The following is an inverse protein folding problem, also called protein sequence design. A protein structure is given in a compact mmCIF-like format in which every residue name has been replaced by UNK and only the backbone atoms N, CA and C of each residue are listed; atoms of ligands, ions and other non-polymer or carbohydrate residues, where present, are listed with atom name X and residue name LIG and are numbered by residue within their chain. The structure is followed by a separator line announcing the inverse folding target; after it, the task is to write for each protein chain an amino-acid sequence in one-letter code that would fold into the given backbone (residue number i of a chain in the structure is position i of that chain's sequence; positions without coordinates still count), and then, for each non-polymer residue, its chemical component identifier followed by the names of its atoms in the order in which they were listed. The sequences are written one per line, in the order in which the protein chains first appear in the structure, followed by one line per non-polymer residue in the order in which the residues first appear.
data_IF_758780534115
#
_entry.id   IF_758780534115
#
_cell.length_a   1.000
_cell.length_b   1.000
_cell.length_c   1.000
_cell.angle_alpha   90.00
_cell.angle_beta   90.00
_cell.angle_gamma   90.00
#
_symmetry.space_group_name_H-M   'P 1'
#
loop_
_entity.id
_entity.type
_entity.pdbx_description
1 polymer ?
#
# COMPACT_ATOMS: atom_id res chain seq x y z
N UNK A 1 9.82 31.78 -1.08
CA UNK A 1 9.61 30.53 -1.78
C UNK A 1 9.94 29.90 -3.50
N UNK A 2 11.14 29.13 -3.28
CA UNK A 2 11.77 29.26 -4.47
C UNK A 2 10.53 28.21 -5.01
N UNK A 3 9.83 28.49 -6.31
CA UNK A 3 9.29 27.28 -7.23
C UNK A 3 10.14 26.06 -7.69
N UNK A 4 10.10 24.81 -7.32
CA UNK A 4 10.96 23.41 -7.42
C UNK A 4 10.35 23.39 -9.29
N UNK A 5 10.54 23.77 -10.00
CA UNK A 5 10.86 23.15 -11.91
C UNK A 5 11.02 22.18 -11.45
N UNK A 6 10.67 20.94 -11.86
CA UNK A 6 10.71 19.56 -13.10
C UNK A 6 12.43 19.85 -13.74
N UNK A 7 12.96 18.77 -13.92
CA UNK A 7 14.01 18.56 -14.40
C UNK A 7 14.56 19.06 -15.82
N UNK A 8 13.49 18.50 -16.25
CA UNK A 8 13.40 18.87 -17.95
C UNK A 8 13.22 20.26 -18.38
N UNK A 9 12.73 21.25 -17.52
CA UNK A 9 12.11 22.51 -17.55
C UNK A 9 13.70 23.60 -17.51
N UNK A 10 14.37 22.99 -17.34
CA UNK A 10 15.80 23.49 -17.01
C UNK A 10 16.73 24.17 -18.03
N UNK A 11 16.37 23.82 -19.64
CA UNK A 11 17.17 23.74 -20.32
C UNK A 11 16.80 25.26 -21.48
N UNK A 12 16.01 25.93 -21.14
CA UNK A 12 15.77 26.88 -22.50
C UNK A 12 15.81 27.98 -21.03
N UNK A 13 17.02 28.36 -21.01
CA UNK A 13 17.57 30.41 -20.27
C UNK A 13 19.16 30.37 -19.79
N UNK A 14 19.80 30.88 -20.82
CA UNK A 14 20.92 31.30 -20.08
C UNK A 14 22.32 30.79 -19.57
N UNK A 15 23.08 30.30 -20.61
CA UNK A 15 24.64 30.05 -20.97
C UNK A 15 25.43 30.70 -19.50
N UNK A 16 25.96 29.18 -19.02
CA UNK A 16 27.03 29.02 -18.34
C UNK A 16 28.01 27.77 -18.65
N UNK A 17 28.88 27.32 -18.88
CA UNK A 17 30.10 26.73 -18.41
C UNK A 17 29.61 25.15 -17.61
N UNK A 18 29.69 24.02 -19.10
CA UNK A 18 30.42 22.73 -18.30
C UNK A 18 29.82 21.53 -19.29
N UNK A 19 30.43 21.09 -20.21
CA UNK A 19 31.20 20.07 -20.29
C UNK A 19 30.31 19.08 -21.29
N UNK A 20 30.45 19.08 -22.60
CA UNK A 20 30.33 17.80 -23.18
C UNK A 20 29.11 16.98 -23.71
N UNK A 21 28.61 18.03 -25.28
CA UNK A 21 28.05 16.81 -25.78
C UNK A 21 28.65 17.37 -27.40
N UNK A 22 28.83 16.39 -28.60
CA UNK A 22 29.67 16.94 -29.20
C UNK A 22 28.20 17.53 -30.37
N UNK A 23 28.50 18.95 -30.86
CA UNK A 23 28.16 19.40 -32.24
C UNK A 23 28.67 19.24 -33.23
N UNK A 24 28.00 18.90 -34.18
CA UNK A 24 27.97 18.39 -35.59
C UNK A 24 27.76 19.59 -36.01
N UNK A 25 28.60 20.78 -36.42
CA UNK A 25 28.34 22.13 -37.55
C UNK A 25 27.87 21.78 -38.61
N UNK A 26 26.49 21.95 -39.17
CA UNK A 26 25.45 22.64 -39.81
C UNK A 26 26.48 23.24 -41.00
N UNK A 27 27.15 23.50 -41.82
CA UNK A 27 27.46 24.36 -42.96
C UNK A 27 26.37 24.50 -43.59
N UNK A 28 25.75 25.27 -43.54
CA UNK A 28 24.70 26.03 -44.44
C UNK A 28 25.72 27.13 -45.26
N UNK A 29 26.14 26.80 -47.36
CA UNK A 29 26.95 27.75 -47.62
C UNK A 29 25.59 27.51 -49.05
N UNK A 30 25.04 28.50 -49.02
CA UNK A 30 23.88 28.88 -50.01
C UNK A 30 24.63 29.63 -51.18
N UNK A 31 25.05 28.87 -52.39
CA UNK A 31 26.16 29.20 -53.04
C UNK A 31 24.52 30.10 -54.35
N UNK A 32 24.11 30.92 -54.59
CA UNK A 32 23.34 31.13 -55.91
C UNK A 32 23.64 30.84 -56.63
N UNK A 33 23.54 30.04 -57.76
CA UNK A 33 24.18 30.06 -59.17
C UNK A 33 23.52 31.43 -60.15
N UNK A 34 23.90 32.35 -60.67
CA UNK A 34 24.06 32.94 -61.29
C UNK A 34 25.48 32.42 -62.37
N UNK A 35 24.98 32.10 -63.32
CA UNK A 35 25.69 31.55 -64.65
C UNK A 35 26.40 32.99 -65.54
N UNK A 36 27.07 32.73 -65.90
CA UNK A 36 28.03 33.68 -67.32
C UNK A 36 28.96 32.69 -67.98
N UNK A 37 29.02 32.51 -68.95
CA UNK A 37 29.55 31.59 -69.96
C UNK A 37 30.71 31.63 -70.20
N UNK A 38 31.95 30.25 -70.19
CA UNK A 38 33.04 30.76 -71.18
C UNK A 38 32.86 29.53 -71.84
N UNK A 39 33.29 29.41 -72.91
CA UNK A 39 32.69 28.17 -74.02
C UNK A 39 34.29 27.48 -74.43
N UNK A 40 34.77 26.24 -73.69
CA UNK A 40 35.77 25.46 -73.92
C UNK A 40 35.27 24.24 -74.48
N UNK A 41 34.80 23.78 -75.69
CA UNK A 41 35.02 22.37 -75.84
C UNK A 41 35.87 21.78 -75.55
N UNK A 42 35.34 20.40 -74.56
CA UNK A 42 35.94 19.12 -74.60
C UNK A 42 34.91 18.03 -74.40
N UNK A 43 34.47 16.96 -75.47
CA UNK A 43 33.05 16.34 -75.55
C UNK A 43 33.63 15.81 -74.53
N UNK A 44 33.01 15.56 -73.14
CA UNK A 44 33.45 14.85 -72.22
C UNK A 44 32.15 13.06 -72.60
N UNK A 45 32.80 12.32 -72.95
CA UNK A 45 32.01 10.92 -73.14
C UNK A 45 32.04 10.97 -71.45
N UNK A 46 30.23 11.36 -71.59
CA UNK A 46 29.92 10.38 -69.86
C UNK A 46 30.06 8.77 -70.50
N UNK A 47 31.08 8.59 -69.89
CA UNK A 47 31.89 7.05 -69.28
C UNK A 47 30.16 6.60 -68.45
N UNK A 48 29.56 5.71 -69.29
CA UNK A 48 28.08 5.50 -69.22
C UNK A 48 28.53 4.34 -68.21
N UNK A 49 29.37 3.19 -68.57
CA UNK A 49 29.59 2.35 -67.55
C UNK A 49 30.22 2.79 -66.43
N UNK A 50 30.97 3.58 -66.44
CA UNK A 50 31.63 3.67 -64.84
C UNK A 50 30.31 4.57 -64.02
N UNK A 51 29.60 4.82 -64.72
CA UNK A 51 28.10 5.18 -64.04
C UNK A 51 27.21 4.06 -63.15
N UNK A 52 27.35 3.31 -64.60
CA UNK A 52 26.18 2.24 -64.29
C UNK A 52 27.24 1.02 -63.08
N UNK A 53 28.23 1.14 -63.46
CA UNK A 53 29.04 0.85 -61.99
C UNK A 53 29.04 0.55 -60.88
N UNK A 54 29.26 2.81 -60.70
CA UNK A 54 28.65 3.58 -59.34
C UNK A 54 27.00 2.62 -58.58
N UNK A 55 26.37 3.35 -59.74
CA UNK A 55 24.90 2.62 -59.70
C UNK A 55 24.43 1.43 -59.22
N UNK A 56 25.65 0.21 -59.40
CA UNK A 56 25.60 -0.91 -59.13
C UNK A 56 25.87 -0.81 -57.16
N UNK A 57 27.05 -0.31 -57.23
CA UNK A 57 27.88 -0.32 -55.89
C UNK A 57 26.76 0.04 -54.95
N UNK A 58 25.96 1.48 -55.56
CA UNK A 58 25.22 1.81 -54.67
C UNK A 58 23.84 1.59 -54.44
N UNK A 59 23.51 0.59 -55.22
CA UNK A 59 22.21 -0.37 -54.81
C UNK A 59 22.45 -1.08 -54.40
N UNK A 60 23.94 -1.99 -53.73
CA UNK A 60 24.00 -2.98 -52.95
C UNK A 60 24.75 -2.68 -51.85
N UNK A 61 25.07 -1.19 -51.51
CA UNK A 61 24.90 -0.28 -50.31
C UNK A 61 24.00 0.01 -49.79
N UNK A 62 22.77 0.28 -50.17
CA UNK A 62 21.22 0.90 -50.26
C UNK A 62 20.69 -0.65 -49.69
N UNK A 63 21.21 -1.97 -50.12
CA UNK A 63 20.58 -3.34 -50.11
C UNK A 63 21.22 -3.51 -48.54
N UNK A 64 22.29 -3.40 -48.18
CA UNK A 64 23.34 -3.78 -47.38
C UNK A 64 22.46 -2.79 -45.61
N UNK A 65 22.18 -1.75 -46.52
CA UNK A 65 22.04 -0.71 -44.93
C UNK A 65 20.27 -1.06 -45.22
N UNK A 66 19.48 -1.31 -45.83
CA UNK A 66 18.28 -2.09 -45.79
C UNK A 66 17.99 -3.06 -44.71
N UNK A 67 18.79 -4.12 -44.87
CA UNK A 67 19.25 -5.21 -44.48
C UNK A 67 19.73 -4.64 -43.22
N UNK A 68 20.47 -4.06 -42.85
CA UNK A 68 20.78 -3.42 -41.21
C UNK A 68 19.65 -2.92 -40.64
N UNK A 69 19.15 -1.76 -41.32
CA UNK A 69 17.85 -1.42 -40.56
C UNK A 69 16.91 -2.46 -40.41
N UNK A 70 16.48 -3.72 -41.14
CA UNK A 70 15.44 -4.31 -40.91
C UNK A 70 16.07 -5.23 -39.43
N UNK A 71 17.21 -5.65 -39.54
CA UNK A 71 17.79 -6.44 -38.18
C UNK A 71 17.70 -5.52 -36.89
N UNK A 72 18.14 -3.97 -37.01
CA UNK A 72 18.08 -2.95 -35.84
C UNK A 72 16.49 -3.03 -35.51
N UNK A 73 15.80 -2.92 -36.07
CA UNK A 73 14.50 -3.01 -36.34
C UNK A 73 13.84 -4.20 -35.34
N UNK A 74 13.99 -5.27 -36.28
CA UNK A 74 13.46 -6.69 -34.81
C UNK A 74 14.33 -6.50 -33.51
N UNK A 75 15.39 -6.32 -33.37
CA UNK A 75 15.76 -6.47 -32.07
C UNK A 75 15.72 -5.18 -31.06
N UNK A 76 14.44 -4.09 -31.73
CA UNK A 76 13.74 -3.11 -30.81
C UNK A 76 12.63 -4.18 -30.36
N UNK A 77 11.90 -4.24 -31.35
CA UNK A 77 10.57 -4.95 -31.11
C UNK A 77 11.17 -6.14 -30.61
N UNK A 78 12.26 -7.04 -30.18
CA UNK A 78 12.61 -8.30 -29.50
C UNK A 78 12.45 -7.85 -27.91
N UNK A 79 13.49 -6.46 -28.02
CA UNK A 79 13.32 -5.97 -26.66
C UNK A 79 12.55 -5.33 -25.86
N UNK A 80 11.73 -4.84 -26.94
CA UNK A 80 9.94 -3.78 -26.40
C UNK A 80 9.16 -5.18 -25.93
N UNK A 81 8.78 -6.27 -26.34
CA UNK A 81 8.36 -7.88 -26.16
C UNK A 81 8.82 -8.24 -24.77
N UNK A 82 9.95 -8.32 -24.81
CA UNK A 82 11.06 -9.15 -23.38
C UNK A 82 10.86 -7.88 -22.16
N UNK A 83 10.71 -6.32 -22.85
CA UNK A 83 10.35 -5.84 -21.38
C UNK A 83 9.16 -5.68 -21.33
N UNK A 84 8.12 -5.90 -22.10
CA UNK A 84 6.51 -6.05 -21.55
C UNK A 84 6.20 -7.50 -20.57
N UNK A 85 6.69 -8.39 -21.25
CA UNK A 85 7.03 -9.73 -21.08
C UNK A 85 7.25 -9.45 -19.24
N UNK A 86 8.25 -9.07 -18.85
CA UNK A 86 8.82 -8.83 -17.46
C UNK A 86 8.01 -8.15 -16.79
N UNK A 87 7.13 -6.93 -17.62
CA UNK A 87 6.70 -5.72 -16.26
C UNK A 87 5.74 -6.35 -16.28
N UNK A 88 4.70 -7.22 -17.92
CA UNK A 88 3.25 -8.07 -16.55
C UNK A 88 3.71 -9.01 -15.48
N UNK A 89 5.00 -10.02 -16.13
CA UNK A 89 5.29 -10.75 -14.66
C UNK A 89 5.69 -10.34 -13.12
N UNK A 90 5.67 -8.98 -13.58
CA UNK A 90 6.35 -8.05 -12.05
C UNK A 90 4.97 -7.84 -11.15
N UNK A 91 4.06 -7.05 -11.90
CA UNK A 91 3.04 -6.52 -12.19
C UNK A 91 1.74 -7.56 -11.44
N UNK A 92 1.93 -9.12 -11.73
CA UNK A 92 1.14 -10.02 -11.31
C UNK A 92 1.80 -10.88 -10.02
N UNK A 93 3.15 -10.76 -9.85
CA UNK A 93 3.53 -10.78 -8.44
C UNK A 93 3.45 -9.83 -7.42
N UNK A 94 3.04 -8.51 -7.54
CA UNK A 94 3.19 -7.46 -6.65
C UNK A 94 1.29 -7.34 -6.54
N UNK A 95 0.58 -8.04 -7.72
CA UNK A 95 -0.52 -7.99 -7.03
C UNK A 95 -0.81 -9.46 -5.80
N UNK A 96 0.01 -10.19 -6.43
CA UNK A 96 -0.49 -11.68 -4.88
C UNK A 96 0.27 -11.35 -3.98
N UNK A 97 1.23 -10.58 -3.83
CA UNK A 97 2.09 -10.04 -2.79
C UNK A 97 1.20 -9.26 -1.57
N UNK A 98 0.26 -8.23 -2.71
CA UNK A 98 -0.77 -7.26 -1.93
C UNK A 98 -1.64 -8.45 -1.31
N UNK A 99 -2.67 -9.45 -1.93
CA UNK A 99 -3.32 -10.36 -1.61
C UNK A 99 -2.96 -10.74 -0.74
N UNK A 100 -1.30 -11.61 -0.58
CA UNK A 100 -0.88 -12.55 0.59
C UNK A 100 -0.98 -11.43 2.04
N UNK A 101 -0.47 -9.80 1.62
CA UNK A 101 -0.57 -9.39 2.61
C UNK A 101 -1.62 -9.17 3.47
N UNK A 102 -2.32 -9.15 2.60
CA UNK A 102 -4.06 -8.55 3.35
C UNK A 102 -4.64 -9.81 3.83
N UNK A 103 -4.67 -11.33 3.41
CA UNK A 103 -4.70 -12.08 3.78
C UNK A 103 -4.30 -12.62 5.30
N UNK A 104 -2.92 -12.22 5.47
CA UNK A 104 -1.97 -12.54 6.38
C UNK A 104 -2.88 -11.70 7.35
N UNK A 105 -3.16 -10.05 7.11
CA UNK A 105 -3.75 -9.13 8.12
C UNK A 105 -5.08 -9.96 8.91
N UNK A 106 -5.77 -9.96 7.86
CA UNK A 106 -6.88 -10.33 8.23
C UNK A 106 -6.76 -12.00 8.80
N UNK A 107 -6.00 -12.95 8.64
CA UNK A 107 -5.97 -13.67 9.67
C UNK A 107 -5.01 -13.56 10.66
N UNK A 108 -4.26 -12.45 10.92
CA UNK A 108 -3.64 -12.07 12.17
C UNK A 108 -4.70 -11.60 12.91
N UNK A 109 -5.68 -10.82 12.53
CA UNK A 109 -6.68 -9.52 13.34
C UNK A 109 -7.92 -10.93 13.74
N UNK A 110 -7.76 -12.05 12.98
CA UNK A 110 -8.48 -12.99 13.57
C UNK A 110 -8.03 -14.04 14.68
N UNK A 111 -7.10 -14.33 14.66
CA UNK A 111 -5.96 -15.03 15.42
C UNK A 111 -6.12 -14.27 16.87
N UNK A 112 -5.95 -12.82 16.41
CA UNK A 112 -6.09 -12.04 18.02
C UNK A 112 -7.06 -12.04 18.43
N UNK A 113 -8.27 -12.19 17.74
CA UNK A 113 -9.96 -12.37 18.26
C UNK A 113 -10.42 -13.52 18.74
N UNK A 114 -9.72 -14.60 18.61
CA UNK A 114 -9.72 -16.17 18.84
C UNK A 114 -9.32 -16.11 20.11
N UNK A 115 -7.81 -15.52 20.52
CA UNK A 115 -7.07 -15.67 21.30
C UNK A 115 -7.61 -14.68 22.11
N UNK A 116 -8.05 -13.40 22.43
CA UNK A 116 -9.00 -12.67 23.22
C UNK A 116 -10.21 -13.34 23.69
N UNK A 117 -10.73 -13.76 22.43
CA UNK A 117 -12.30 -15.04 23.51
C UNK A 117 -11.92 -16.20 23.76
N UNK A 118 -10.97 -16.65 23.54
CA UNK A 118 -10.32 -17.91 24.66
C UNK A 118 -9.71 -17.43 25.85
N UNK A 119 -9.16 -16.34 25.83
CA UNK A 119 -8.81 -15.86 27.19
C UNK A 119 -9.68 -15.33 28.39
N UNK A 120 -10.67 -14.97 27.95
CA UNK A 120 -12.42 -14.44 28.26
C UNK A 120 -13.08 -15.56 28.99
N UNK A 121 -13.16 -17.02 28.11
CA UNK A 121 -13.70 -18.07 28.65
C UNK A 121 -12.65 -18.95 29.34
N UNK A 122 -11.63 -18.75 29.24
CA UNK A 122 -10.46 -19.64 30.55
C UNK A 122 -10.58 -18.89 32.07
N UNK A 123 -10.72 -17.47 31.70
CA UNK A 123 -10.54 -16.42 32.74
C UNK A 123 -12.15 -16.58 33.69
N UNK A 124 -12.98 -16.66 33.07
CA UNK A 124 -14.65 -17.06 33.08
C UNK A 124 -14.89 -18.26 34.07
N UNK A 125 -14.25 -19.02 33.24
CA UNK A 125 -14.03 -20.75 33.74
C UNK A 125 -13.37 -20.89 35.25
N UNK A 126 -12.08 -20.38 35.45
CA UNK A 126 -11.48 -19.90 36.53
C UNK A 126 -12.11 -19.66 37.53
N UNK A 127 -12.84 -18.16 37.16
CA UNK A 127 -13.54 -17.75 38.23
C UNK A 127 -15.25 -17.87 38.59
N UNK A 128 -15.40 -18.78 37.93
CA UNK A 128 -16.46 -19.18 37.58
C UNK A 128 -18.03 -18.33 37.23
N UNK A 129 -17.34 -17.12 36.50
CA UNK A 129 -18.53 -16.40 36.05
C UNK A 129 -19.53 -16.83 34.99
N UNK A 130 -20.75 -16.14 35.02
CA UNK A 130 -21.71 -16.40 33.73
C UNK A 130 -21.17 -15.83 32.90
N UNK A 131 -22.15 -16.46 31.62
CA UNK A 131 -21.43 -16.07 30.08
C UNK A 131 -21.74 -14.45 29.89
N UNK A 132 -23.03 -14.01 30.57
CA UNK A 132 -23.03 -12.41 30.56
C UNK A 132 -21.64 -11.55 31.09
N UNK A 133 -21.30 -12.04 32.74
CA UNK A 133 -20.02 -11.44 33.04
C UNK A 133 -18.98 -11.62 32.37
N UNK A 134 -18.76 -12.69 31.40
CA UNK A 134 -17.51 -12.80 30.60
C UNK A 134 -17.74 -11.58 29.67
N UNK A 135 -18.50 -11.82 28.71
CA UNK A 135 -18.81 -10.58 27.54
C UNK A 135 -18.20 -9.31 28.10
N UNK A 136 -18.30 -9.21 30.11
CA UNK A 136 -17.66 -7.37 30.04
C UNK A 136 -16.93 -7.55 30.37
N UNK A 137 -15.68 -8.91 30.18
CA UNK A 137 -14.30 -8.61 30.04
C UNK A 137 -13.41 -7.99 28.92
N UNK A 138 -12.87 -6.63 29.37
CA UNK A 138 -12.31 -6.49 27.98
C UNK A 138 -10.82 -5.39 28.37
N UNK A 139 -9.71 -5.42 27.83
CA UNK A 139 -8.23 -4.51 27.81
C UNK A 139 -7.67 -5.71 27.98
N UNK A 140 -6.18 -5.35 28.62
CA UNK A 140 -5.16 -6.22 28.14
C UNK A 140 -5.47 -7.54 29.47
N UNK A 141 -4.92 -8.72 29.01
CA UNK A 141 -5.30 -9.94 30.15
C UNK A 141 -4.82 -9.52 31.75
N UNK A 142 -4.33 -8.90 32.01
CA UNK A 142 -4.21 -8.66 33.47
C UNK A 142 -5.30 -7.82 33.68
N UNK A 143 -5.83 -6.78 32.94
CA UNK A 143 -7.22 -6.01 33.07
C UNK A 143 -8.28 -7.11 33.49
N UNK A 144 -8.56 -7.88 32.20
CA UNK A 144 -9.77 -8.95 32.78
C UNK A 144 -9.50 -9.89 33.47
N UNK A 145 -8.59 -10.14 34.27
CA UNK A 145 -8.03 -11.30 35.24
C UNK A 145 -8.40 -10.39 36.67
N UNK A 146 -7.93 -8.89 36.65
CA UNK A 146 -8.72 -8.54 37.87
C UNK A 146 -9.79 -8.39 37.61
N UNK A 147 -10.57 -8.03 36.54
CA UNK A 147 -11.69 -7.80 36.27
C UNK A 147 -12.68 -8.98 36.56
N UNK A 148 -11.96 -10.41 36.27
CA UNK A 148 -12.72 -11.46 36.48
C UNK A 148 -12.60 -12.22 37.90
N UNK A 149 -11.54 -11.79 39.03
CA UNK A 149 -11.45 -11.89 40.26
C UNK A 149 -12.49 -10.96 41.11
N UNK A 150 -12.72 -9.74 40.86
CA UNK A 150 -13.39 -8.85 40.76
C UNK A 150 -15.24 -9.27 41.38
N UNK A 151 -14.87 -9.97 39.85
CA UNK A 151 -16.73 -10.14 39.39
C UNK A 151 -16.82 -12.05 39.98
N UNK A 152 -16.11 -12.77 40.09
CA UNK A 152 -15.85 -13.73 41.09
C UNK A 152 -16.68 -13.92 42.63
N UNK A 153 -15.23 -12.87 42.93
CA UNK A 153 -15.86 -12.29 44.35
C UNK A 153 -17.36 -12.27 44.99
N UNK A 154 -17.71 -11.08 44.14
CA UNK A 154 -18.84 -10.47 43.95
C UNK A 154 -19.90 -11.34 44.25
N UNK A 155 -19.88 -12.68 43.46
CA UNK A 155 -20.73 -13.76 43.01
C UNK A 155 -20.83 -14.85 43.86
N UNK A 156 -19.64 -14.97 44.43
CA UNK A 156 -19.65 -15.75 45.87
C UNK A 156 -19.73 -15.18 46.98
N UNK A 157 -19.88 -13.92 47.20
CA UNK A 157 -20.29 -13.08 48.28
C UNK A 157 -22.10 -12.97 48.38
N UNK A 158 -22.73 -13.22 46.92
CA UNK A 158 -24.19 -13.36 46.65
C UNK A 158 -24.39 -14.34 47.46
N UNK A 159 -24.50 -14.58 48.78
CA UNK A 159 -25.13 -15.59 49.20
C UNK A 159 -26.54 -15.72 48.86
N UNK A 160 -27.01 -16.65 49.27
CA UNK A 160 -28.70 -17.26 48.78
C UNK A 160 -29.20 -15.96 49.79
N UNK A 161 -30.12 -15.43 48.96
CA UNK A 161 -31.13 -14.10 49.90
C UNK A 161 -32.26 -15.06 51.04
N UNK A 162 -31.86 -15.33 52.10
CA UNK A 162 -32.27 -16.21 53.19
C UNK A 162 -33.60 -16.25 52.63
N UNK A 163 -34.33 -17.31 52.44
CA UNK A 163 -35.61 -17.75 51.61
C UNK A 163 -36.76 -17.17 52.72
N UNK A 164 -36.63 -16.32 53.76
CA UNK A 164 -37.42 -15.45 54.49
C UNK A 164 -37.43 -14.43 54.59
N UNK A 165 -36.50 -13.29 53.48
CA UNK A 165 -35.69 -12.22 53.81
C UNK A 165 -37.31 -11.52 52.69
N UNK A 166 -38.11 -11.16 53.28
CA UNK A 166 -39.38 -11.23 52.59
C UNK A 166 -40.76 -11.36 52.83
N UNK A 167 -40.63 -12.47 53.59
CA UNK A 167 -41.35 -13.36 54.94
C UNK A 167 -41.39 -13.03 56.27
N UNK A 168 -42.09 -11.03 56.62
CA UNK A 168 -41.94 -10.82 57.43
C UNK A 168 -42.01 -11.62 58.58
N UNK A 169 -41.30 -11.31 59.53
CA UNK A 169 -41.01 -11.55 60.91
C UNK A 169 -42.15 -10.28 61.34
N UNK A 170 -43.81 -10.71 60.95
CA UNK A 170 -44.56 -9.42 61.22
C UNK A 170 -44.81 -8.98 62.81
N UNK A 171 -43.89 -9.79 63.64
CA UNK A 171 -43.99 -9.46 64.90
C UNK A 171 -42.68 -8.27 65.62
N UNK A 172 -41.63 -8.98 64.78
CA UNK A 172 -40.54 -8.22 65.92
C UNK A 172 -40.20 -6.46 65.31
N UNK A 173 -40.71 -6.24 63.79
CA UNK A 173 -40.93 -4.64 63.63
C UNK A 173 -41.47 -4.07 64.58
N UNK A 174 -43.09 -4.54 64.63
CA UNK A 174 -43.87 -3.79 65.33
C UNK A 174 -43.34 -4.03 67.01
N UNK A 175 -42.78 -5.10 67.67
CA UNK A 175 -42.38 -5.17 69.18
C UNK A 175 -41.85 -4.71 69.07
N UNK A 176 -40.71 -4.26 68.25
CA UNK A 176 -39.20 -3.24 68.42
C UNK A 176 -39.65 -1.55 68.60
N UNK A 177 -40.45 -1.18 67.33
CA UNK A 177 -41.35 -0.19 67.22
C UNK A 177 -42.32 0.33 68.45
N UNK A 178 -42.95 -1.24 69.34
CA UNK A 178 -43.77 -0.57 70.68
C UNK A 178 -42.76 -0.57 71.81
N UNK A 179 -42.09 -1.13 71.73
CA UNK A 179 -40.93 -1.30 73.08
C UNK A 179 -40.27 0.18 72.47
N UNK A 180 -39.71 1.00 71.27
CA UNK A 180 -39.20 2.11 71.88
C UNK A 180 -40.03 3.04 71.99
N UNK A 181 -41.54 2.63 71.76
CA UNK A 181 -42.39 3.75 72.01
C UNK A 181 -42.74 3.85 73.57
N UNK A 182 -43.07 2.47 74.27
CA UNK A 182 -42.99 2.49 75.39
C UNK A 182 -42.11 3.14 76.36
N UNK A 183 -40.96 3.04 76.11
CA UNK A 183 -39.61 3.97 76.32
C UNK A 183 -39.63 5.25 76.11
N UNK A 184 -39.85 5.98 75.38
CA UNK A 184 -40.09 7.24 75.31
C UNK A 184 -41.01 7.54 75.52
N UNK A 185 -42.25 7.41 76.40
CA UNK A 185 -43.17 7.73 76.74
C UNK A 185 -43.14 7.39 78.32
N UNK A 186 -42.33 6.89 78.89
CA UNK A 186 -41.91 6.12 79.93
C UNK A 186 -43.22 4.84 80.64
N UNK A 187 -43.88 4.66 79.79
CA UNK A 187 -44.54 3.46 80.26
C UNK A 187 -43.96 1.97 79.52
N UNK A 188 -43.01 2.08 81.21
CA UNK A 188 -42.44 0.46 81.08
C UNK A 188 -43.53 -0.31 82.07
N UNK A 189 -44.15 -1.08 81.53
CA UNK A 189 -44.59 -2.47 82.76
C UNK A 189 -43.57 -3.01 83.26
#
# INVERSE_FOLDING_TARGET
MFKTYPIWLRAIEGTESGGSAGSSEESEKGTGAEGDGQESGDSEQVDWKARYEQAQKDAEQAQQDAEKWKAHSRKWEDRAKAKNDTDGDNDDIRARLAEVEQNLKEARAENERVETERLKFELGAEFGLSKDDVDLLRGNEDDMRALAQRLGEKNEQRYPENPYQGRGSQGSAKQNAESWYAELTGKNT
#
